data_IF_036028415430
#
_entry.id   IF_036028415430
#
_cell.length_a   1.000
_cell.length_b   1.000
_cell.length_c   1.000
_cell.angle_alpha   90.00
_cell.angle_beta   90.00
_cell.angle_gamma   90.00
#
_symmetry.space_group_name_H-M   'P 1'
#
loop_
_entity.id
_entity.type
_entity.pdbx_description
1 polymer ?
#
# COMPACT_ATOMS: atom_id res chain seq x y z
N UNK A 1 7.89 29.28 -39.38
CA UNK A 1 7.54 27.77 -39.35
C UNK A 1 5.95 27.52 -38.60
N UNK A 2 5.15 27.18 -39.40
CA UNK A 2 4.13 26.42 -38.71
C UNK A 2 4.14 25.29 -38.12
N UNK A 3 3.81 25.31 -37.16
CA UNK A 3 3.75 24.01 -36.38
C UNK A 3 2.74 23.08 -36.34
N UNK A 4 3.06 21.62 -36.48
CA UNK A 4 2.17 20.66 -37.28
C UNK A 4 1.20 20.02 -36.25
N UNK A 5 -0.10 21.00 -35.56
CA UNK A 5 -0.49 19.94 -34.35
C UNK A 5 -2.08 20.74 -34.85
N UNK A 6 -2.38 20.69 -35.70
CA UNK A 6 -3.81 20.94 -36.06
C UNK A 6 -4.93 19.97 -37.02
N UNK A 7 -5.16 18.89 -36.76
CA UNK A 7 -5.83 17.98 -37.37
C UNK A 7 -5.75 16.44 -36.45
N UNK A 8 -6.98 16.54 -35.44
CA UNK A 8 -7.42 15.32 -34.99
C UNK A 8 -9.04 15.27 -34.80
N UNK A 9 -10.12 15.01 -35.60
CA UNK A 9 -11.09 14.78 -34.87
C UNK A 9 -11.39 13.74 -34.33
N UNK A 10 -11.81 14.58 -33.22
CA UNK A 10 -12.38 13.14 -32.01
C UNK A 10 -13.60 13.88 -31.73
N UNK A 11 -14.86 13.44 -32.19
CA UNK A 11 -16.32 14.04 -31.15
C UNK A 11 -16.24 13.02 -30.52
N UNK A 12 -16.57 13.64 -29.53
CA UNK A 12 -17.60 12.47 -28.22
C UNK A 12 -18.68 12.29 -28.76
N UNK A 13 -18.79 11.11 -28.84
CA UNK A 13 -20.57 10.16 -28.65
C UNK A 13 -20.28 10.07 -27.44
N UNK A 14 -21.75 10.61 -27.12
CA UNK A 14 -22.47 10.15 -25.90
C UNK A 14 -23.26 8.42 -26.60
N UNK A 15 -22.73 7.74 -25.61
CA UNK A 15 -23.45 5.98 -25.85
C UNK A 15 -24.50 6.25 -24.69
N UNK A 16 -25.71 5.65 -24.70
CA UNK A 16 -26.81 5.32 -23.79
C UNK A 16 -26.31 4.03 -22.82
N UNK A 17 -26.76 4.34 -21.92
CA UNK A 17 -27.00 3.63 -20.99
C UNK A 17 -27.16 1.84 -21.45
N UNK A 18 -26.03 0.76 -20.61
CA UNK A 18 -26.78 -0.45 -21.32
C UNK A 18 -27.08 -0.92 -19.12
N UNK A 19 -28.10 -1.26 -19.27
CA UNK A 19 -28.61 -1.72 -18.36
C UNK A 19 -27.65 -3.54 -18.07
N UNK A 20 -27.52 -3.67 -17.02
CA UNK A 20 -27.12 -5.10 -16.72
C UNK A 20 -28.28 -5.95 -16.76
N UNK A 21 -27.41 -7.08 -17.14
CA UNK A 21 -28.99 -7.93 -17.91
C UNK A 21 -29.57 -9.16 -16.43
N UNK A 22 -30.97 -8.97 -16.06
CA UNK A 22 -31.45 -9.62 -14.62
C UNK A 22 -30.92 -11.09 -14.43
N UNK A 23 -29.82 -11.37 -13.46
CA UNK A 23 -29.86 -12.71 -13.15
C UNK A 23 -29.20 -12.48 -12.04
N UNK A 24 -28.56 -11.90 -10.97
CA UNK A 24 -27.61 -12.25 -9.76
C UNK A 24 -28.07 -12.10 -8.35
N UNK A 25 -28.25 -13.34 -7.71
CA UNK A 25 -28.83 -12.81 -6.11
C UNK A 25 -27.65 -13.46 -5.57
N UNK A 26 -26.93 -12.09 -5.16
CA UNK A 26 -26.23 -12.25 -3.72
C UNK A 26 -26.34 -11.09 -3.17
N UNK A 27 -27.09 -10.69 -1.81
CA UNK A 27 -27.04 -9.63 -1.28
C UNK A 27 -25.54 -9.09 -0.45
N UNK A 28 -25.04 -8.49 -1.68
CA UNK A 28 -23.98 -7.76 -1.03
C UNK A 28 -23.90 -5.97 -0.96
N UNK A 29 -24.78 -6.05 0.35
CA UNK A 29 -25.19 -4.41 0.84
C UNK A 29 -23.98 -3.20 0.43
N UNK A 30 -23.89 -3.09 -1.03
CA UNK A 30 -22.69 -1.74 -1.51
C UNK A 30 -23.87 -0.71 -1.11
N UNK A 31 -23.41 0.30 -0.25
CA UNK A 31 -23.31 2.05 -0.59
C UNK A 31 -22.45 2.10 -1.45
N UNK A 32 -22.90 2.96 -2.40
CA UNK A 32 -22.34 3.72 -3.38
C UNK A 32 -22.49 4.68 -3.02
N UNK A 33 -21.40 5.63 -2.41
CA UNK A 33 -21.05 7.21 -2.34
C UNK A 33 -20.65 7.47 -3.68
N UNK A 34 -22.17 8.02 -4.71
CA UNK A 34 -21.33 9.15 -5.70
C UNK A 34 -21.64 10.21 -5.04
N UNK A 35 -19.94 10.77 -5.21
CA UNK A 35 -19.71 12.38 -5.13
C UNK A 35 -19.92 12.80 -6.57
N UNK A 36 -21.13 13.42 -6.67
CA UNK A 36 -21.59 14.25 -7.81
C UNK A 36 -21.23 15.48 -7.67
N UNK A 37 -19.79 16.11 -8.39
CA UNK A 37 -19.28 17.38 -8.54
C UNK A 37 -18.68 17.19 -9.33
N UNK A 38 -19.24 18.19 -10.81
CA UNK A 38 -18.50 18.15 -12.20
C UNK A 38 -16.92 18.44 -12.32
N UNK A 39 -16.27 17.99 -13.02
CA UNK A 39 -14.46 18.40 -13.20
C UNK A 39 -14.19 19.98 -13.08
N UNK A 40 -15.45 20.39 -13.91
CA UNK A 40 -15.05 21.99 -14.04
C UNK A 40 -15.28 23.40 -12.96
N UNK A 41 -16.27 22.42 -11.45
CA UNK A 41 -15.54 23.52 -10.65
C UNK A 41 -14.93 23.27 -9.75
N UNK A 42 -13.66 22.45 -9.78
CA UNK A 42 -12.58 21.71 -8.17
C UNK A 42 -11.56 22.53 -8.72
N UNK A 43 -11.76 23.89 -9.67
CA UNK A 43 -10.72 24.26 -10.05
C UNK A 43 -9.79 25.33 -8.36
N UNK A 44 -10.45 24.94 -7.36
CA UNK A 44 -10.16 25.94 -6.18
C UNK A 44 -10.04 25.68 -5.14
N UNK A 45 -9.59 24.14 -4.75
CA UNK A 45 -8.97 24.04 -3.79
C UNK A 45 -8.04 22.26 -3.73
N UNK A 46 -6.72 23.14 -3.63
CA UNK A 46 -5.59 21.75 -3.55
C UNK A 46 -6.50 20.89 -2.51
N UNK A 47 -6.48 19.87 -3.63
CA UNK A 47 -6.60 18.71 -2.73
C UNK A 47 -5.25 18.22 -1.67
N UNK A 48 -5.31 17.66 -0.42
CA UNK A 48 -4.25 17.24 0.04
C UNK A 48 -4.02 15.77 -0.27
N UNK A 49 -3.09 15.15 0.66
CA UNK A 49 -2.88 13.66 0.98
C UNK A 49 -4.08 13.63 1.96
N UNK A 50 -4.15 14.12 2.21
CA UNK A 50 -5.58 13.83 3.27
C UNK A 50 -7.47 13.36 2.93
N UNK A 51 -6.60 13.91 1.57
CA UNK A 51 -8.36 13.15 0.33
C UNK A 51 -8.10 12.25 -0.12
N UNK A 52 -7.17 11.20 -0.10
CA UNK A 52 -6.66 9.92 -0.54
C UNK A 52 -7.06 9.25 0.66
N UNK A 53 -8.06 8.34 0.82
CA UNK A 53 -8.35 7.50 2.02
C UNK A 53 -8.47 6.17 1.44
N UNK A 54 -6.94 5.35 1.66
CA UNK A 54 -7.25 3.57 1.35
C UNK A 54 -7.59 2.95 2.55
N UNK A 55 -7.57 2.79 3.39
CA UNK A 55 -8.48 2.10 4.19
C UNK A 55 -8.96 3.22 5.64
N UNK A 56 -10.43 2.92 5.86
CA UNK A 56 -10.58 3.92 7.13
C UNK A 56 -11.70 3.01 8.15
N UNK A 57 -11.58 3.25 9.40
CA UNK A 57 -12.44 3.02 10.38
C UNK A 57 -13.27 4.43 11.13
N UNK A 58 -14.20 3.82 11.47
CA UNK A 58 -14.80 4.77 12.39
C UNK A 58 -16.31 3.84 13.06
N UNK A 59 -16.41 4.34 14.25
CA UNK A 59 -17.67 3.85 14.67
C UNK A 59 -18.90 3.95 13.65
N UNK A 60 -19.45 4.74 13.13
CA UNK A 60 -20.05 5.42 12.05
C UNK A 60 -20.19 4.78 10.86
N UNK A 61 -18.98 5.14 10.30
CA UNK A 61 -18.65 4.88 8.75
C UNK A 61 -18.67 2.93 8.70
N UNK A 62 -18.05 2.08 10.04
CA UNK A 62 -17.13 0.88 9.76
C UNK A 62 -16.44 1.26 9.21
N UNK A 63 -15.76 -0.18 8.49
CA UNK A 63 -14.66 -0.37 8.00
C UNK A 63 -14.62 -0.11 6.22
N UNK A 64 -14.24 1.29 6.03
CA UNK A 64 -14.37 1.18 4.69
C UNK A 64 -13.31 1.31 3.92
N UNK A 65 -13.08 0.76 2.45
CA UNK A 65 -11.70 0.95 1.21
C UNK A 65 -12.07 1.79 0.62
N UNK A 66 -11.02 1.94 -0.36
CA UNK A 66 -11.07 2.60 -1.83
C UNK A 66 -10.78 1.51 -2.74
N UNK A 67 -11.97 1.14 -3.55
CA UNK A 67 -11.73 0.31 -4.29
C UNK A 67 -10.68 0.67 -5.27
N UNK A 68 -9.15 0.09 -5.17
CA UNK A 68 -8.13 0.77 -6.44
C UNK A 68 -8.45 -0.39 -7.67
N UNK A 69 -9.35 -1.53 -7.74
CA UNK A 69 -9.86 -1.94 -9.21
C UNK A 69 -10.24 -1.08 -9.97
N UNK A 70 -11.12 0.16 -9.43
CA UNK A 70 -11.76 0.77 -10.37
C UNK A 70 -10.84 2.02 -10.86
N UNK A 71 -9.76 2.52 -10.13
CA UNK A 71 -9.31 3.66 -10.64
C UNK A 71 -8.31 3.63 -11.67
N UNK A 72 -8.24 4.31 -12.65
CA UNK A 72 -8.98 5.87 -11.86
C UNK A 72 -9.90 6.46 -12.47
N UNK A 73 -10.60 5.83 -13.43
CA UNK A 73 -12.12 5.93 -13.84
C UNK A 73 -12.94 6.64 -12.92
N UNK A 74 -13.07 5.18 -11.51
CA UNK A 74 -14.08 5.90 -10.63
C UNK A 74 -13.52 5.28 -9.21
N UNK A 75 -13.85 6.48 -8.70
CA UNK A 75 -13.45 6.97 -6.89
C UNK A 75 -14.73 5.68 -6.21
N UNK A 76 -14.75 4.32 -5.83
CA UNK A 76 -16.02 3.77 -5.37
C UNK A 76 -15.10 3.39 -3.55
N UNK A 77 -15.82 3.75 -2.70
CA UNK A 77 -15.34 3.69 -1.69
C UNK A 77 -16.04 2.15 -1.42
N UNK A 78 -15.78 1.04 -0.59
CA UNK A 78 -16.90 -0.13 -0.55
C UNK A 78 -16.51 -0.12 1.31
N UNK A 79 -17.99 -0.07 2.13
CA UNK A 79 -18.40 -0.73 3.39
C UNK A 79 -17.51 -2.36 3.57
N UNK A 80 -16.74 -2.60 4.22
CA UNK A 80 -16.81 -4.38 4.61
C UNK A 80 -17.49 -4.82 5.76
N UNK A 81 -17.97 -5.19 5.84
CA UNK A 81 -18.76 -5.64 7.21
C UNK A 81 -18.64 -7.27 7.53
N UNK A 82 -18.14 -8.14 6.79
CA UNK A 82 -17.85 -9.32 7.13
C UNK A 82 -16.86 -9.73 6.65
N UNK A 83 -16.05 -10.82 7.18
CA UNK A 83 -14.68 -11.88 6.58
C UNK A 83 -14.56 -12.60 5.02
N UNK A 84 -16.35 -12.94 4.69
CA UNK A 84 -16.18 -12.63 3.39
C UNK A 84 -15.87 -11.49 2.66
N UNK A 85 -16.37 -10.58 3.21
CA UNK A 85 -16.43 -9.29 2.29
C UNK A 85 -14.76 -8.62 2.50
N UNK A 86 -14.01 -8.93 3.96
CA UNK A 86 -12.94 -8.71 3.47
C UNK A 86 -11.68 -9.35 2.82
N UNK A 87 -11.97 -10.61 3.15
CA UNK A 87 -11.27 -12.10 1.90
C UNK A 87 -11.36 -11.60 0.56
N UNK A 88 -12.28 -10.87 0.22
CA UNK A 88 -12.50 -10.90 -1.46
C UNK A 88 -12.00 -9.61 -1.77
N UNK A 89 -12.08 -8.41 -0.94
CA UNK A 89 -11.40 -7.27 -1.33
C UNK A 89 -9.80 -7.35 -1.40
N UNK A 90 -9.03 -8.09 -0.24
CA UNK A 90 -7.83 -8.18 -0.25
C UNK A 90 -7.23 -9.70 -1.88
N UNK A 91 -8.57 -10.58 -1.95
CA UNK A 91 -8.37 -11.39 -2.80
C UNK A 91 -8.29 -10.81 -4.48
N UNK A 92 -9.35 -10.22 -4.70
CA UNK A 92 -9.46 -9.36 -6.00
C UNK A 92 -8.80 -8.06 -5.92
N UNK A 93 -7.98 -7.61 -4.83
CA UNK A 93 -6.75 -6.39 -4.85
C UNK A 93 -7.59 -5.29 -4.93
N UNK A 94 -9.00 -5.11 -4.16
CA UNK A 94 -9.51 -3.74 -4.01
C UNK A 94 -8.84 -2.98 -3.26
N UNK A 95 -7.97 -3.80 -2.42
CA UNK A 95 -6.96 -3.51 -1.37
C UNK A 95 -5.80 -4.24 -2.30
N UNK A 96 -4.42 -3.13 -1.99
CA UNK A 96 -3.24 -4.10 -2.54
C UNK A 96 -2.24 -3.08 -1.56
N UNK A 97 -1.28 -3.81 -2.21
CA UNK A 97 0.00 -3.13 -1.03
C UNK A 97 0.45 -3.20 -0.04
N UNK A 98 1.62 -4.44 0.46
CA UNK A 98 1.75 -4.90 1.84
C UNK A 98 0.86 -4.11 3.30
N UNK A 99 1.72 -2.97 3.18
CA UNK A 99 0.94 -2.19 4.77
C UNK A 99 -0.47 -2.20 4.93
N UNK A 100 -0.84 -1.52 3.48
CA UNK A 100 -2.46 -1.25 3.57
C UNK A 100 -3.13 -2.68 3.17
N UNK A 101 -3.15 -3.93 3.41
CA UNK A 101 -3.58 -5.17 3.48
C UNK A 101 -3.25 -5.53 4.68
N UNK A 102 -2.38 -5.41 5.65
CA UNK A 102 -2.24 -5.97 6.85
C UNK A 102 -2.87 -4.34 7.85
N UNK A 103 -3.37 -3.69 7.58
CA UNK A 103 -4.03 -2.24 8.05
C UNK A 103 -5.58 -2.84 7.56
N UNK A 104 -5.90 -3.14 6.20
CA UNK A 104 -7.41 -3.55 6.32
C UNK A 104 -7.87 -5.25 6.77
N UNK A 105 -6.50 -6.18 7.19
CA UNK A 105 -7.03 -7.38 7.60
C UNK A 105 -6.77 -7.25 9.62
N UNK A 106 -6.42 -6.05 9.72
CA UNK A 106 -6.36 -6.17 10.96
C UNK A 106 -7.65 -5.61 11.40
N UNK A 107 -8.19 -4.35 11.01
CA UNK A 107 -9.57 -3.83 11.03
C UNK A 107 -10.94 -4.95 10.62
N UNK A 108 -10.40 -5.83 9.67
CA UNK A 108 -11.36 -6.34 9.28
C UNK A 108 -11.76 -7.49 9.87
N UNK A 109 -10.50 -8.26 10.96
CA UNK A 109 -11.06 -9.41 11.74
C UNK A 109 -11.61 -8.43 12.95
N UNK A 110 -10.85 -7.15 13.18
CA UNK A 110 -12.03 -6.81 14.28
C UNK A 110 -13.76 -6.40 14.09
N UNK A 111 -13.94 -6.20 13.05
CA UNK A 111 -15.40 -6.09 12.28
C UNK A 111 -15.82 -7.19 12.05
N UNK A 112 -15.50 -8.27 12.03
CA UNK A 112 -15.66 -9.30 11.42
C UNK A 112 -16.17 -10.49 12.90
N UNK A 113 -15.37 -10.07 13.84
CA UNK A 113 -15.79 -10.38 15.18
C UNK A 113 -16.63 -9.17 15.99
N UNK A 114 -17.18 -8.12 15.40
CA UNK A 114 -18.15 -7.27 16.36
C UNK A 114 -19.43 -8.16 16.41
N UNK A 115 -19.75 -8.79 15.57
CA UNK A 115 -21.01 -9.53 15.40
C UNK A 115 -20.79 -10.76 16.27
N UNK A 116 -19.86 -11.08 16.72
CA UNK A 116 -19.70 -12.51 16.97
C UNK A 116 -20.26 -12.71 18.47
N UNK A 117 -21.14 -13.77 18.92
CA UNK A 117 -21.74 -14.01 19.78
C UNK A 117 -21.63 -14.58 21.43
N UNK A 118 -20.65 -14.96 21.30
CA UNK A 118 -19.96 -15.95 22.34
C UNK A 118 -19.64 -15.28 23.83
N UNK A 119 -20.74 -16.04 24.05
CA UNK A 119 -20.70 -15.90 25.96
C UNK A 119 -19.29 -15.87 26.76
N UNK A 120 -18.20 -17.03 26.38
CA UNK A 120 -17.36 -16.96 26.78
C UNK A 120 -15.60 -16.77 26.09
N UNK A 121 -15.20 -16.41 26.35
CA UNK A 121 -13.74 -15.85 25.61
C UNK A 121 -12.81 -17.03 25.20
N UNK A 122 -13.12 -18.35 25.70
CA UNK A 122 -12.83 -19.24 25.16
C UNK A 122 -13.11 -19.47 23.93
N UNK A 123 -14.65 -19.47 24.07
CA UNK A 123 -15.20 -19.59 22.27
C UNK A 123 -14.66 -18.31 21.52
N UNK A 124 -14.56 -17.45 21.71
CA UNK A 124 -14.54 -15.73 21.62
C UNK A 124 -13.02 -16.15 20.88
N UNK A 125 -12.19 -16.64 21.26
CA UNK A 125 -10.47 -16.47 20.82
C UNK A 125 -10.53 -17.84 20.20
N UNK A 126 -10.74 -18.70 20.18
CA UNK A 126 -11.40 -19.53 18.52
C UNK A 126 -12.02 -19.22 17.58
N UNK A 127 -12.63 -18.40 17.36
CA UNK A 127 -13.45 -17.74 16.74
C UNK A 127 -12.72 -16.92 15.72
N UNK A 128 -12.00 -15.73 16.18
CA UNK A 128 -11.07 -14.91 16.56
C UNK A 128 -9.93 -15.69 15.43
N UNK A 129 -9.04 -16.81 16.00
CA UNK A 129 -8.31 -17.60 15.28
C UNK A 129 -8.65 -17.95 14.03
N UNK A 130 -9.97 -18.85 13.98
CA UNK A 130 -10.42 -19.06 12.68
C UNK A 130 -11.04 -18.67 11.58
N UNK A 131 -11.34 -17.31 12.13
CA UNK A 131 -11.58 -16.21 11.44
C UNK A 131 -9.75 -15.18 10.71
N UNK A 132 -9.40 -15.33 11.69
CA UNK A 132 -7.85 -15.01 10.47
C UNK A 132 -7.46 -15.80 10.07
N UNK A 133 -7.21 -17.21 9.97
CA UNK A 133 -6.50 -18.39 9.09
C UNK A 133 -8.00 -18.20 8.30
N UNK A 134 -8.81 -17.98 8.05
CA UNK A 134 -9.97 -17.33 7.11
C UNK A 134 -9.22 -16.35 6.02
N UNK A 135 -8.91 -15.39 7.04
CA UNK A 135 -8.39 -14.09 6.14
C UNK A 135 -7.07 -14.23 5.64
N UNK A 136 -6.54 -14.77 6.11
CA UNK A 136 -5.12 -15.22 5.97
C UNK A 136 -4.97 -15.84 4.36
N UNK A 137 -6.28 -16.89 4.34
CA UNK A 137 -5.98 -18.01 3.09
C UNK A 137 -6.04 -16.89 1.60
N UNK A 138 -6.41 -15.47 1.72
CA UNK A 138 -7.02 -15.48 0.84
C UNK A 138 -5.93 -14.59 -0.29
N UNK A 139 -4.54 -14.43 0.94
CA UNK A 139 -3.42 -14.11 -0.09
C UNK A 139 -2.02 -14.95 0.45
N UNK A 140 -1.97 -16.14 0.96
CA UNK A 140 -1.21 -16.78 2.01
C UNK A 140 0.91 -15.94 1.84
N UNK A 141 0.86 -15.55 0.66
CA UNK A 141 2.04 -15.21 0.46
C UNK A 141 2.60 -14.05 0.64
N UNK A 142 1.63 -13.07 1.56
CA UNK A 142 1.36 -11.93 1.77
C UNK A 142 1.87 -11.73 3.10
N UNK A 143 3.29 -11.23 3.57
CA UNK A 143 3.79 -11.25 4.92
C UNK A 143 2.93 -10.50 5.85
N UNK A 144 2.82 -8.73 5.44
CA UNK A 144 2.38 -7.99 6.26
C UNK A 144 0.29 -8.92 6.47
N UNK A 145 0.09 -9.54 5.64
CA UNK A 145 -1.32 -9.94 6.11
C UNK A 145 -1.39 -10.76 6.88
N UNK A 146 -0.63 -11.93 7.34
CA UNK A 146 -0.19 -12.90 8.57
C UNK A 146 0.33 -12.17 9.67
N UNK A 147 1.23 -11.28 9.13
CA UNK A 147 1.81 -10.91 10.38
C UNK A 147 0.40 -9.44 11.09
N UNK A 148 -0.33 -9.15 11.10
CA UNK A 148 -1.14 -8.24 11.32
C UNK A 148 -2.42 -9.02 12.27
N UNK A 149 -2.78 -9.96 11.29
CA UNK A 149 -3.46 -11.46 12.13
C UNK A 149 -3.13 -11.83 13.29
N UNK A 150 -1.81 -12.13 13.16
CA UNK A 150 -1.05 -12.77 13.80
C UNK A 150 -0.72 -12.16 15.37
N UNK A 151 -0.42 -10.32 14.99
CA UNK A 151 -0.41 -9.63 15.80
C UNK A 151 -1.44 -9.15 16.71
N UNK A 152 -2.69 -9.16 16.25
CA UNK A 152 -4.22 -9.65 16.39
C UNK A 152 -4.45 -10.80 17.58
N UNK A 153 -4.43 -11.70 17.27
CA UNK A 153 -3.97 -12.97 18.08
C UNK A 153 -3.75 -12.87 19.24
N UNK A 154 -1.77 -12.57 19.45
CA UNK A 154 -0.93 -12.51 20.42
C UNK A 154 -1.40 -11.40 20.71
N UNK A 155 -2.37 -10.28 20.85
CA UNK A 155 -2.86 -9.28 21.41
C UNK A 155 -3.94 -9.81 22.56
N UNK A 156 -4.86 -10.35 22.09
CA UNK A 156 -5.97 -10.88 22.16
C UNK A 156 -5.40 -12.36 23.31
N UNK A 157 -4.52 -12.72 23.26
CA UNK A 157 -3.71 -14.12 24.42
C UNK A 157 -3.33 -12.87 25.49
N UNK A 158 -2.13 -12.16 25.12
CA UNK A 158 -1.97 -11.32 26.30
C UNK A 158 -3.34 -10.73 26.84
N UNK A 159 -3.88 -10.12 26.64
CA UNK A 159 -5.04 -9.72 27.52
C UNK A 159 -5.89 -10.55 28.22
N UNK A 160 -6.09 -12.11 27.59
CA UNK A 160 -6.99 -13.15 27.96
C UNK A 160 -6.14 -13.60 29.35
N UNK A 161 -5.00 -13.65 29.18
CA UNK A 161 -3.68 -14.25 29.95
C UNK A 161 -3.36 -12.95 31.28
N UNK A 162 -3.18 -11.98 31.11
CA UNK A 162 -2.79 -10.81 32.01
C UNK A 162 -3.80 -9.80 32.34
N UNK A 163 -4.75 -9.28 32.56
CA UNK A 163 -5.74 -8.60 32.32
C UNK A 163 -5.71 -7.43 33.36
N UNK A 164 -4.52 -7.17 33.61
CA UNK A 164 -3.84 -6.37 34.74
C UNK A 164 -3.65 -5.26 33.81
N UNK A 165 -2.42 -5.55 32.90
CA UNK A 165 -1.84 -4.91 31.95
C UNK A 165 -2.40 -3.98 31.22
N UNK A 166 -3.93 -3.90 31.19
CA UNK A 166 -4.44 -3.46 30.05
C UNK A 166 -5.66 -2.27 30.62
N UNK A 167 -5.92 -2.08 31.97
CA UNK A 167 -6.22 -1.16 32.79
C UNK A 167 -5.07 0.56 32.48
N UNK A 168 -4.30 0.73 31.97
CA UNK A 168 -3.34 1.66 32.02
C UNK A 168 -3.66 2.59 30.57
N UNK A 169 -4.24 2.06 29.18
CA UNK A 169 -4.48 2.73 28.15
C UNK A 169 -5.43 3.22 27.77
N UNK A 170 -6.28 3.37 28.55
CA UNK A 170 -7.46 4.50 28.38
C UNK A 170 -7.76 5.68 29.02
N UNK A 171 -7.00 6.79 28.36
CA UNK A 171 -6.80 8.03 29.07
C UNK A 171 -8.22 8.47 28.59
N UNK A 172 -9.35 8.34 29.73
CA UNK A 172 -10.32 8.74 29.19
C UNK A 172 -11.44 8.36 30.66
N UNK A 173 -11.36 7.14 31.56
CA UNK A 173 -11.99 6.90 32.10
C UNK A 173 -11.59 6.56 33.39
N UNK A 174 -10.08 7.12 34.16
CA UNK A 174 -9.66 7.17 35.12
C UNK A 174 -9.76 7.51 36.65
N UNK A 175 -10.45 8.57 35.93
CA UNK A 175 -11.20 9.49 37.57
C UNK A 175 -12.31 9.15 38.36
N UNK A 176 -12.98 8.13 37.81
CA UNK A 176 -14.04 8.02 38.05
C UNK A 176 -13.94 6.83 39.18
N UNK A 177 -12.55 5.32 38.97
CA UNK A 177 -12.52 4.11 39.64
C UNK A 177 -11.80 4.29 40.55
N UNK A 178 -11.14 5.48 41.02
CA UNK A 178 -10.41 5.14 42.25
C UNK A 178 -10.62 4.51 43.52
N UNK A 179 -11.77 4.41 43.78
CA UNK A 179 -12.73 3.97 45.14
C UNK A 179 -13.38 3.42 45.12
N UNK A 180 -13.08 2.07 44.01
CA UNK A 180 -13.93 1.05 44.22
C UNK A 180 -12.80 -0.35 44.58
N UNK A 181 -12.87 -1.06 45.75
CA UNK A 181 -11.56 -1.97 46.40
C UNK A 181 -11.40 -3.42 44.80
N UNK A 182 -10.47 -3.14 45.21
CA UNK A 182 -9.43 -4.10 44.20
C UNK A 182 -10.35 -5.55 43.99
N UNK A 183 -11.12 -4.99 43.00
CA UNK A 183 -11.83 -6.58 42.12
C UNK A 183 -10.80 -6.91 41.26
N UNK A 184 -11.08 -8.00 41.44
CA UNK A 184 -10.45 -9.14 40.58
C UNK A 184 -10.46 -8.83 38.87
N UNK A 185 -9.86 -8.02 38.06
CA UNK A 185 -10.15 -7.95 36.64
C UNK A 185 -10.68 -9.65 35.91
N UNK A 186 -11.62 -9.94 35.24
CA UNK A 186 -11.87 -10.97 34.89
C UNK A 186 -12.12 -10.13 33.43
N UNK A 187 -11.24 -10.50 32.73
CA UNK A 187 -11.33 -10.42 30.79
C UNK A 187 -13.06 -10.91 30.62
N UNK A 188 -13.87 -10.07 29.82
CA UNK A 188 -14.97 -10.03 28.89
C UNK A 188 -14.54 -9.98 27.46
N UNK A 189 -15.85 -10.99 26.98
CA UNK A 189 -15.86 -10.54 25.56
C UNK A 189 -15.84 -9.23 25.13
N UNK A 190 -16.35 -8.16 25.68
CA UNK A 190 -16.59 -7.04 25.53
C UNK A 190 -15.31 -6.41 25.42
N UNK A 191 -14.62 -6.52 26.17
CA UNK A 191 -13.00 -6.04 26.49
C UNK A 191 -12.21 -6.75 25.41
N UNK A 192 -12.43 -8.17 25.21
CA UNK A 192 -11.38 -8.94 24.13
C UNK A 192 -11.65 -8.24 22.90
N UNK A 193 -12.90 -7.88 22.29
CA UNK A 193 -13.58 -7.45 20.52
C UNK A 193 -13.01 -5.92 20.69
N UNK A 194 -13.04 -5.09 21.55
CA UNK A 194 -11.90 -3.93 22.08
C UNK A 194 -10.77 -3.79 21.76
N UNK A 195 -10.13 -4.64 22.69
CA UNK A 195 -8.77 -5.11 22.15
C UNK A 195 -8.28 -5.09 20.80
N UNK A 196 -9.29 -5.58 19.73
CA UNK A 196 -8.97 -6.10 19.00
C UNK A 196 -8.84 -4.75 17.98
N UNK A 197 -9.68 -3.92 18.08
CA UNK A 197 -10.11 -2.60 17.40
C UNK A 197 -8.94 -1.52 17.95
N UNK A 198 -8.58 -2.14 19.07
CA UNK A 198 -7.06 -0.92 19.43
C UNK A 198 -6.10 -1.50 19.23
N UNK A 199 -5.79 -2.42 18.77
CA UNK A 199 -4.94 -2.89 18.15
C UNK A 199 -4.34 -3.00 16.74
N UNK A 200 -5.69 -2.99 15.78
CA UNK A 200 -6.40 -2.69 14.46
C UNK A 200 -5.34 -1.13 14.16
N UNK A 201 -6.08 -0.13 15.43
CA UNK A 201 -6.33 1.51 15.55
C UNK A 201 -4.49 1.37 15.03
N UNK A 202 -3.41 0.75 16.22
CA UNK A 202 -2.00 0.75 16.69
C UNK A 202 -1.49 0.73 15.46
N UNK A 203 -1.53 -0.64 14.54
CA UNK A 203 -1.13 -1.03 13.50
C UNK A 203 -1.02 -0.11 12.27
N UNK A 204 -2.26 0.73 11.96
CA UNK A 204 -2.74 1.75 11.53
C UNK A 204 -1.84 3.05 11.25
N UNK A 205 -1.87 3.22 13.16
CA UNK A 205 -0.60 4.50 13.25
C UNK A 205 0.74 4.22 13.81
N UNK A 206 1.12 2.76 13.30
CA UNK A 206 2.55 2.75 13.30
C UNK A 206 2.92 3.06 11.75
N UNK A 207 1.83 2.66 11.23
CA UNK A 207 2.18 2.31 9.42
C UNK A 207 2.32 3.73 9.19
N UNK A 208 1.54 5.17 9.45
CA UNK A 208 1.30 6.12 8.70
C UNK A 208 2.76 6.52 9.87
N UNK A 209 3.49 6.76 10.89
CA UNK A 209 3.71 7.23 11.13
C UNK A 209 5.73 6.64 10.79
N UNK A 210 5.68 5.65 10.47
CA UNK A 210 7.05 4.92 9.90
C UNK A 210 7.29 5.56 8.23
N UNK A 211 5.73 5.21 7.53
CA UNK A 211 5.82 6.00 6.33
C UNK A 211 6.06 7.69 6.20
N UNK A 212 5.61 8.32 7.51
CA UNK A 212 6.26 9.89 7.36
C UNK A 212 7.72 9.57 7.74
N UNK A 213 8.09 8.69 8.06
CA UNK A 213 9.44 9.14 8.77
C UNK A 213 10.10 8.89 7.82
N UNK A 214 10.37 7.27 6.83
CA UNK A 214 10.97 7.21 6.24
C UNK A 214 10.50 8.60 4.92
N UNK A 215 9.43 9.36 4.53
CA UNK A 215 9.37 10.66 4.17
C UNK A 215 10.38 11.74 4.41
N UNK A 216 10.37 11.75 5.30
CA UNK A 216 11.53 13.17 6.14
C UNK A 216 13.14 12.85 5.81
N UNK A 217 13.57 10.88 6.27
CA UNK A 217 14.71 10.61 5.86
C UNK A 217 14.92 10.53 4.15
N UNK A 218 14.01 10.08 3.68
CA UNK A 218 14.44 10.34 2.05
C UNK A 218 14.30 11.87 1.67
N UNK A 219 13.35 12.75 2.28
CA UNK A 219 13.80 14.02 1.89
C UNK A 219 15.36 14.94 1.66
N UNK A 220 15.62 14.09 3.07
CA UNK A 220 16.96 14.56 3.01
C UNK A 220 17.95 14.24 2.37
N UNK A 221 17.34 13.46 1.03
CA UNK A 221 18.49 12.89 0.03
C UNK A 221 17.60 13.81 -1.44
N UNK A 222 16.65 14.36 -1.31
CA UNK A 222 16.31 15.39 -1.95
C UNK A 222 16.32 16.78 -2.42
N UNK A 223 16.49 17.52 -3.39
CA UNK A 223 16.19 18.93 -3.51
C UNK A 223 15.15 19.75 -3.82
N UNK A 224 15.02 20.33 -3.97
CA UNK A 224 13.36 21.49 -4.51
C UNK A 224 13.75 21.56 -6.07
N UNK A 225 12.75 21.34 -6.37
CA UNK A 225 12.84 21.07 -8.21
C UNK A 225 12.91 20.02 -8.77
N UNK A 226 13.87 18.96 -8.25
CA UNK A 226 14.45 17.93 -8.64
C UNK A 226 13.16 17.08 -9.72
N UNK A 227 13.70 16.70 -10.87
CA UNK A 227 12.91 15.58 -11.57
C UNK A 227 12.96 14.00 -10.66
N UNK A 228 11.81 13.16 -10.33
CA UNK A 228 11.69 12.02 -9.83
C UNK A 228 11.33 11.59 -10.61
N UNK A 229 12.16 10.31 -10.59
CA UNK A 229 11.68 8.84 -11.26
C UNK A 229 10.92 7.79 -10.93
N UNK A 230 9.99 7.38 -10.93
CA UNK A 230 9.07 6.14 -9.88
C UNK A 230 8.95 4.91 -10.64
N UNK A 231 8.82 3.50 -10.09
CA UNK A 231 8.30 2.91 -10.72
C UNK A 231 7.26 1.90 -10.21
N UNK A 232 6.40 1.21 -10.47
CA UNK A 232 5.23 0.56 -9.51
C UNK A 232 4.20 1.72 -8.79
N UNK A 233 3.71 1.38 -7.99
CA UNK A 233 3.02 2.15 -6.94
C UNK A 233 2.80 1.92 -5.32
N UNK A 234 4.16 2.40 -4.43
CA UNK A 234 4.27 2.59 -3.61
C UNK A 234 3.73 4.06 -2.37
N UNK A 235 2.67 4.17 -2.81
CA UNK A 235 1.92 5.71 -2.23
C UNK A 235 1.24 5.69 -1.04
N UNK A 236 0.55 6.17 -1.14
CA UNK A 236 -0.51 6.14 -0.31
C UNK A 236 -1.56 4.96 -0.35
N UNK A 237 -1.96 4.82 -1.28
CA UNK A 237 -2.58 3.65 -1.66
C UNK A 237 -1.99 2.39 -1.42
N UNK A 238 -0.68 2.18 -1.27
CA UNK A 238 -0.41 0.82 -0.88
C UNK A 238 -0.21 1.01 1.01
N UNK A 239 -0.40 1.65 1.44
CA UNK A 239 -0.08 2.16 3.13
C UNK A 239 -1.52 3.12 3.70
N UNK A 240 -1.21 2.78 4.95
CA UNK A 240 -2.33 3.73 5.60
C UNK A 240 -2.21 5.39 5.05
N UNK A 241 -1.15 5.84 5.07
CA UNK A 241 -0.95 7.04 4.80
C UNK A 241 0.70 7.43 3.89
N UNK A 242 1.16 8.64 3.46
CA UNK A 242 1.86 8.53 3.01
C UNK A 242 2.94 7.81 1.90
N UNK A 243 2.69 6.44 1.51
CA UNK A 243 3.51 5.26 1.24
C UNK A 243 4.72 5.33 1.84
N UNK A 244 5.29 4.32 0.90
CA UNK A 244 7.01 4.14 1.22
C UNK A 244 7.65 4.99 0.22
N UNK A 245 7.83 4.99 -1.37
CA UNK A 245 8.52 5.72 -1.73
C UNK A 245 8.26 6.91 -2.41
N UNK A 246 6.80 7.36 -2.16
CA UNK A 246 6.21 8.60 -2.52
C UNK A 246 6.22 9.40 -1.55
N UNK A 247 6.49 8.76 -0.20
CA UNK A 247 6.79 9.69 0.99
C UNK A 247 7.27 11.01 1.32
N UNK A 248 8.45 10.60 0.79
CA UNK A 248 9.46 11.75 0.41
C UNK A 248 8.46 13.28 -0.75
N UNK A 249 7.59 12.71 -1.64
CA UNK A 249 7.32 13.71 -2.55
C UNK A 249 6.21 14.54 -2.16
N UNK A 250 5.25 13.62 -0.96
CA UNK A 250 3.97 14.28 -0.16
C UNK A 250 4.80 15.12 0.98
N UNK A 251 5.86 14.65 1.67
CA UNK A 251 6.38 15.53 2.70
C UNK A 251 6.99 16.71 2.07
N UNK A 252 7.80 16.48 0.90
CA UNK A 252 8.47 17.56 -0.20
C UNK A 252 7.01 18.47 -0.15
N UNK A 253 6.15 18.16 -0.64
CA UNK A 253 4.71 19.34 -1.50
C UNK A 253 4.76 19.98 -0.04
N UNK A 254 3.89 19.11 0.90
CA UNK A 254 4.01 20.15 2.44
C UNK A 254 5.10 21.00 2.41
N UNK A 255 6.45 21.42 2.14
CA UNK A 255 7.69 22.09 2.50
C UNK A 255 7.84 23.10 0.96
N UNK A 256 6.61 22.58 -0.47
CA UNK A 256 7.08 23.24 -1.40
C UNK A 256 8.09 22.96 -2.09
N UNK A 257 8.38 21.69 -2.43
CA UNK A 257 9.69 21.44 -2.90
C UNK A 257 9.04 21.18 -4.53
N UNK A 258 8.07 21.75 -5.19
CA UNK A 258 8.20 21.53 -6.38
C UNK A 258 8.58 20.56 -6.97
N UNK A 259 8.46 19.34 -6.76
CA UNK A 259 9.10 18.08 -7.85
C UNK A 259 8.63 17.99 -8.82
N UNK A 260 9.21 17.62 -10.13
CA UNK A 260 8.51 17.12 -11.15
C UNK A 260 8.55 15.65 -11.38
N UNK A 261 7.75 14.65 -10.95
CA UNK A 261 7.47 13.26 -11.03
C UNK A 261 7.31 12.39 -12.38
N UNK A 262 8.57 11.80 -13.09
CA UNK A 262 7.70 10.87 -14.13
C UNK A 262 7.54 9.62 -13.57
N UNK A 263 6.58 8.90 -13.55
CA UNK A 263 5.76 7.42 -13.24
C UNK A 263 6.02 6.70 -14.50
N UNK A 264 6.80 5.81 -14.12
CA UNK A 264 6.76 4.77 -15.67
C UNK A 264 5.21 3.70 -15.20
N UNK A 265 4.38 3.51 -16.19
CA UNK A 265 3.07 2.73 -16.52
C UNK A 265 3.35 1.70 -15.93
N UNK A 266 4.51 0.81 -15.66
CA UNK A 266 4.59 -0.55 -14.52
C UNK A 266 3.55 -1.65 -15.36
N UNK A 267 3.82 -1.95 -16.68
CA UNK A 267 3.63 -2.86 -17.51
C UNK A 267 3.81 -4.07 -16.46
N UNK A 268 2.82 -5.38 -16.54
CA UNK A 268 1.74 -5.71 -17.41
C UNK A 268 0.70 -5.03 -16.34
N UNK A 269 0.21 -4.89 -14.96
CA UNK A 269 -0.50 -4.47 -14.33
C UNK A 269 -1.22 -2.96 -14.23
N UNK A 270 0.02 -2.36 -15.12
CA UNK A 270 -0.21 -0.42 -15.14
C UNK A 270 -0.35 0.28 -13.75
N UNK A 271 0.07 -0.17 -12.38
CA UNK A 271 0.24 0.35 -11.21
C UNK A 271 0.84 1.76 -11.17
N UNK A 272 1.77 2.14 -12.41
CA UNK A 272 2.37 3.39 -12.20
C UNK A 272 1.02 4.79 -12.92
N UNK A 273 0.59 3.95 -14.28
CA UNK A 273 -0.42 4.57 -14.81
C UNK A 273 -1.87 4.94 -14.15
N UNK A 274 -2.26 3.73 -13.60
CA UNK A 274 -3.78 3.66 -12.85
C UNK A 274 -3.48 4.05 -11.47
N UNK A 275 -2.49 4.07 -10.47
CA UNK A 275 -2.53 4.47 -9.26
C UNK A 275 -1.40 5.26 -8.78
N UNK A 276 -0.47 5.43 -9.37
CA UNK A 276 0.65 6.75 -8.90
C UNK A 276 0.21 7.96 -9.50
N UNK A 277 0.01 7.92 -10.97
CA UNK A 277 -0.11 8.62 -11.35
C UNK A 277 -1.63 9.97 -10.78
N UNK A 278 -2.64 8.66 -10.50
CA UNK A 278 -3.88 9.35 -9.85
C UNK A 278 -3.85 10.00 -8.23
N UNK A 279 -2.94 9.24 -7.60
CA UNK A 279 -3.04 9.79 -6.35
C UNK A 279 -1.96 10.98 -5.78
N UNK A 280 -0.81 11.11 -6.79
CA UNK A 280 0.20 12.52 -6.80
C UNK A 280 -0.62 13.56 -7.57
N UNK A 281 -1.42 13.35 -9.16
CA UNK A 281 -2.16 14.36 -9.38
C UNK A 281 -3.31 14.84 -8.22
N UNK A 282 -3.99 13.90 -7.63
CA UNK A 282 -5.40 14.13 -6.58
C UNK A 282 -4.73 14.55 -5.14
N UNK A 283 -2.87 14.84 -5.01
CA UNK A 283 -2.18 15.89 -4.22
C UNK A 283 -1.83 16.70 -4.69
N UNK A 284 -2.10 16.99 -5.57
CA UNK A 284 -1.49 18.48 -6.54
C UNK A 284 0.28 18.51 -6.84
N UNK A 285 0.44 17.34 -6.89
CA UNK A 285 2.10 17.34 -7.60
C UNK A 285 1.92 16.99 -9.38
N UNK A 286 2.87 17.72 -9.37
CA UNK A 286 2.91 17.82 -11.27
C UNK A 286 4.23 16.35 -11.37
N UNK A 287 3.00 15.77 -11.94
CA UNK A 287 3.30 14.07 -12.89
C UNK A 287 3.29 13.81 -14.11
N UNK A 288 4.19 13.08 -14.45
CA UNK A 288 4.39 12.73 -16.19
C UNK A 288 4.39 11.51 -16.15
N UNK A 289 3.33 10.45 -16.87
CA UNK A 289 3.44 9.61 -17.23
C UNK A 289 4.12 8.98 -18.22
N UNK A 290 4.50 7.78 -18.11
CA UNK A 290 5.80 7.83 -19.18
C UNK A 290 5.13 6.25 -19.54
N UNK A 291 5.78 5.56 -20.62
CA UNK A 291 5.72 3.97 -20.85
C UNK A 291 7.01 3.62 -20.20
N UNK A 292 6.95 2.52 -19.45
CA UNK A 292 8.47 1.93 -19.18
C UNK A 292 9.79 1.97 -19.92
N UNK A 293 9.71 1.80 -21.27
CA UNK A 293 10.50 1.72 -22.21
C UNK A 293 11.20 3.33 -22.13
N UNK A 294 10.56 4.24 -21.46
CA UNK A 294 10.92 5.80 -21.91
C UNK A 294 11.91 6.22 -20.62
N UNK A 295 11.99 5.68 -19.49
CA UNK A 295 12.86 5.39 -18.52
C UNK A 295 14.56 6.41 -19.39
N UNK A 296 14.52 5.39 -20.14
CA UNK A 296 15.79 5.84 -20.99
C UNK A 296 16.08 7.19 -21.68
N UNK A 297 15.11 7.20 -22.24
CA UNK A 297 15.33 8.67 -22.84
C UNK A 297 14.82 9.72 -21.99
N UNK A 298 14.09 9.83 -20.79
CA UNK A 298 13.92 10.68 -19.92
C UNK A 298 15.25 11.54 -18.74
N UNK A 299 16.11 10.49 -18.57
CA UNK A 299 17.23 10.09 -18.13
C UNK A 299 18.48 10.81 -19.55
N UNK A 300 18.18 10.60 -20.28
CA UNK A 300 19.21 11.01 -21.25
C UNK A 300 18.75 12.28 -21.57
N UNK A 301 17.64 12.58 -21.52
CA UNK A 301 17.35 13.82 -21.50
C UNK A 301 17.74 15.48 -20.42
N UNK A 302 18.48 14.23 -19.26
CA UNK A 302 18.95 15.31 -17.88
C UNK A 302 17.22 15.74 -16.96
N UNK A 303 16.31 15.38 -17.23
CA UNK A 303 15.15 15.85 -16.40
C UNK A 303 15.18 14.91 -15.26
N UNK A 304 15.87 13.59 -15.07
CA UNK A 304 15.73 13.04 -14.11
C UNK A 304 17.11 13.12 -12.92
N UNK A 305 16.73 13.38 -11.68
CA UNK A 305 17.58 14.13 -10.82
C UNK A 305 18.27 13.20 -10.19
N UNK A 306 16.80 11.97 -9.47
CA UNK A 306 16.78 10.81 -8.93
C UNK A 306 16.01 9.89 -8.94
N UNK A 307 16.16 8.61 -8.87
CA UNK A 307 15.16 7.50 -8.85
C UNK A 307 14.54 6.89 -7.78
N UNK A 308 13.61 6.99 -7.24
CA UNK A 308 12.93 6.34 -6.23
C UNK A 308 12.01 5.60 -6.25
N UNK A 309 12.04 4.17 -5.65
CA UNK A 309 11.01 2.86 -5.54
C UNK A 309 10.53 2.71 -4.68
N UNK A 310 9.84 1.55 -4.56
CA UNK A 310 9.54 0.83 -3.16
C UNK A 310 10.61 -0.58 -3.19
N UNK A 311 10.58 -1.92 -2.35
CA UNK A 311 11.07 -2.39 -2.22
C UNK A 311 9.53 -3.84 -1.29
N UNK A 312 9.05 -4.89 -2.16
CA UNK A 312 8.86 -5.69 -1.73
C UNK A 312 9.31 -6.59 -0.64
N UNK A 313 10.84 -6.97 -0.95
CA UNK A 313 11.44 -8.02 0.08
C UNK A 313 13.00 -7.63 -0.31
N UNK A 314 14.01 -7.35 0.84
CA UNK A 314 15.25 -7.05 0.65
C UNK A 314 15.76 -8.18 1.24
N UNK A 315 17.21 -9.26 0.72
CA UNK A 315 18.45 -9.93 0.98
C UNK A 315 19.12 -9.21 2.01
N UNK A 316 19.36 -10.12 2.87
CA UNK A 316 20.44 -9.46 4.10
C UNK A 316 22.10 -9.11 2.99
N UNK A 317 22.19 -9.51 1.82
CA UNK A 317 23.51 -8.55 1.52
C UNK A 317 22.68 -6.90 0.89
N UNK A 318 21.55 -6.99 0.72
CA UNK A 318 20.96 -5.69 0.13
C UNK A 318 20.07 -5.62 -1.42
N UNK A 319 20.41 -6.87 -2.16
CA UNK A 319 19.50 -6.86 -2.92
C UNK A 319 18.34 -6.62 -2.88
N UNK A 320 17.56 -6.22 -3.34
CA UNK A 320 16.17 -5.61 -3.24
C UNK A 320 15.08 -6.51 -4.45
N UNK A 321 14.22 -7.07 -4.23
CA UNK A 321 12.78 -7.44 -4.93
C UNK A 321 12.25 -6.68 -4.70
N UNK A 322 11.72 -6.33 -6.47
CA UNK A 322 10.53 -5.09 -6.26
C UNK A 322 9.86 -5.38 -7.79
N UNK A 323 8.80 -4.66 -7.87
CA UNK A 323 7.93 -4.70 -9.01
C UNK A 323 8.98 -4.78 -9.94
N UNK A 324 8.82 -6.15 -11.63
CA UNK A 324 8.99 -6.43 -12.66
C UNK A 324 9.62 -4.66 -13.07
N UNK A 325 10.59 -4.74 -13.97
CA UNK A 325 11.01 -3.47 -14.39
C UNK A 325 12.32 -2.62 -14.03
N UNK A 326 12.25 -2.84 -12.18
CA UNK A 326 12.72 -1.90 -11.38
C UNK A 326 14.21 -1.74 -11.43
N UNK A 327 14.67 -3.40 -11.30
CA UNK A 327 16.22 -3.82 -12.22
C UNK A 327 16.31 -3.49 -13.21
N UNK A 328 16.02 -2.92 -14.34
CA UNK A 328 16.28 -2.24 -15.37
C UNK A 328 16.56 -0.68 -15.47
N UNK A 329 15.46 -0.21 -14.38
CA UNK A 329 15.65 1.13 -14.05
C UNK A 329 16.69 1.62 -13.70
N UNK A 330 16.97 0.84 -12.36
CA UNK A 330 18.30 0.55 -11.96
C UNK A 330 19.67 0.74 -12.66
N UNK A 331 19.92 -0.40 -13.47
CA UNK A 331 21.40 -0.44 -14.84
C UNK A 331 20.82 1.35 -15.26
N UNK A 332 19.84 1.65 -15.86
CA UNK A 332 19.66 2.84 -16.73
C UNK A 332 19.87 3.90 -15.86
N UNK A 333 20.27 4.02 -14.50
CA UNK A 333 19.89 5.41 -13.35
C UNK A 333 21.82 4.83 -13.23
N UNK A 334 22.20 3.70 -12.96
CA UNK A 334 23.71 3.94 -13.29
C UNK A 334 24.63 4.41 -13.96
N UNK A 335 23.93 4.44 -15.46
CA UNK A 335 24.47 4.40 -16.47
C UNK A 335 24.23 5.87 -16.81
N UNK A 336 23.66 6.55 -16.17
CA UNK A 336 23.69 8.01 -16.33
C UNK A 336 23.96 8.64 -15.08
N UNK A 337 24.44 7.97 -14.25
CA UNK A 337 24.88 8.64 -12.45
C UNK A 337 24.00 9.33 -11.97
N UNK A 338 22.71 8.57 -12.07
CA UNK A 338 21.61 9.28 -11.44
C UNK A 338 21.69 8.44 -10.08
N UNK A 339 20.98 8.96 -8.63
CA UNK A 339 20.97 8.06 -7.70
C UNK A 339 20.03 7.01 -7.33
N UNK A 340 19.83 6.07 -6.78
CA UNK A 340 19.00 4.97 -7.06
C UNK A 340 18.35 4.54 -5.50
N UNK A 341 17.45 5.57 -4.90
CA UNK A 341 17.00 4.99 -3.84
C UNK A 341 16.22 3.86 -3.48
N UNK A 342 16.53 3.39 -2.68
CA UNK A 342 14.99 2.14 -2.53
C UNK A 342 14.62 2.34 -1.02
N UNK A 343 13.36 2.40 -1.15
CA UNK A 343 12.47 2.53 0.45
C UNK A 343 11.86 0.93 0.60
N UNK A 344 12.65 0.56 1.75
CA UNK A 344 12.18 -0.70 2.65
C UNK A 344 11.93 -0.44 4.30
N UNK A 345 10.36 -0.64 4.56
CA UNK A 345 10.46 -0.87 5.43
C UNK A 345 10.69 -1.98 6.07
N UNK A 346 11.54 -1.78 7.40
CA UNK A 346 12.34 -2.77 8.26
C UNK A 346 11.31 -4.14 8.07
N UNK A 347 10.19 -4.27 8.24
CA UNK A 347 8.87 -5.25 7.94
C UNK A 347 9.48 -5.69 6.85
N UNK A 348 9.78 -5.42 5.57
CA UNK A 348 10.60 -6.05 4.39
C UNK A 348 12.06 -6.42 4.48
N UNK A 349 12.37 -6.31 5.07
CA UNK A 349 14.10 -6.86 5.15
C UNK A 349 13.64 -8.12 5.70
N UNK A 350 14.16 -9.07 5.27
CA UNK A 350 14.63 -10.47 5.40
C UNK A 350 16.24 -10.81 5.48
N UNK A 351 16.63 -11.06 7.03
CA UNK A 351 18.13 -11.03 6.62
C UNK A 351 18.31 -12.79 6.83
N UNK A 352 18.04 -13.47 6.70
CA UNK A 352 17.24 -14.98 6.46
C UNK A 352 17.54 -15.39 5.10
N UNK A 353 17.09 -14.33 4.02
CA UNK A 353 17.54 -14.46 2.64
C UNK A 353 18.97 -14.00 2.46
N UNK A 354 19.65 -14.93 2.12
CA UNK A 354 21.41 -14.12 2.15
C UNK A 354 21.10 -13.32 0.99
N UNK A 355 21.42 -13.87 -0.56
CA UNK A 355 20.70 -12.90 -1.18
C UNK A 355 19.51 -13.13 -2.23
N UNK A 356 19.86 -11.69 -3.29
CA UNK A 356 18.61 -11.85 -4.02
C UNK A 356 18.51 -12.37 -5.11
N UNK A 357 19.27 -13.79 -5.30
CA UNK A 357 19.18 -14.92 -6.04
C UNK A 357 18.17 -15.91 -5.02
N UNK A 358 18.20 -15.98 -3.75
CA UNK A 358 17.57 -16.96 -2.99
C UNK A 358 16.04 -16.41 -2.86
N UNK A 359 15.32 -15.09 -3.50
CA UNK A 359 13.95 -14.68 -3.48
C UNK A 359 13.44 -15.26 -4.71
N UNK A 360 12.30 -16.23 -3.83
CA UNK A 360 11.72 -16.78 -4.54
C UNK A 360 10.73 -16.08 -5.73
N UNK A 361 10.64 -15.77 -7.23
CA UNK A 361 9.33 -14.67 -7.27
C UNK A 361 8.60 -15.45 -7.99
N UNK A 362 7.78 -14.68 -7.67
CA UNK A 362 6.03 -15.14 -8.15
C UNK A 362 5.98 -14.75 -9.73
N UNK A 363 5.48 -16.18 -9.86
CA UNK A 363 4.95 -16.32 -11.49
C UNK A 363 3.65 -16.15 -12.10
N UNK A 364 3.20 -15.17 -12.57
CA UNK A 364 1.98 -14.69 -12.74
C UNK A 364 1.16 -14.78 -14.04
N UNK A 365 -0.03 -15.12 -14.23
CA UNK A 365 -0.80 -14.81 -15.89
C UNK A 365 -0.69 -14.28 -16.88
N UNK A 366 -0.22 -15.30 -17.56
CA UNK A 366 0.56 -14.78 -18.98
C UNK A 366 -1.10 -13.18 -19.78
N UNK A 367 -1.74 -13.94 -19.16
CA UNK A 367 -2.43 -13.13 -19.81
C UNK A 367 -2.77 -11.63 -19.27
N UNK A 368 -2.29 -11.31 -18.14
CA UNK A 368 -2.15 -9.98 -17.79
C UNK A 368 -1.56 -9.14 -18.83
N UNK A 369 -0.93 -10.13 -19.73
CA UNK A 369 0.50 -9.10 -20.80
C UNK A 369 -0.35 -8.89 -22.18
N UNK A 370 -1.13 -9.74 -22.81
CA UNK A 370 -1.66 -9.99 -23.57
C UNK A 370 -3.12 -9.71 -23.87
N UNK A 371 -4.15 -9.46 -22.85
CA UNK A 371 -5.82 -9.76 -22.84
C UNK A 371 -5.78 -8.64 -21.83
N UNK A 372 -5.35 -8.35 -20.46
CA UNK A 372 -6.00 -7.58 -19.56
C UNK A 372 -6.70 -6.47 -19.61
N UNK A 373 -6.03 -5.39 -20.36
CA UNK A 373 -6.24 -4.22 -20.32
C UNK A 373 -7.24 -3.96 -22.14
N UNK A 374 -7.27 -5.22 -22.82
CA UNK A 374 -7.36 -4.61 -24.13
C UNK A 374 -9.10 -4.88 -24.07
N UNK A 375 -9.84 -4.55 -25.18
CA UNK A 375 -10.82 -4.57 -25.54
C UNK A 375 -10.99 -6.70 -26.33
N UNK A 376 -9.85 -6.54 -27.23
CA UNK A 376 -9.44 -7.66 -27.62
C UNK A 376 -8.23 -8.14 -27.78
N UNK A 377 -7.64 -8.95 -26.65
CA UNK A 377 -6.19 -9.66 -26.87
C UNK A 377 -5.24 -8.88 -27.70
N UNK A 378 -4.41 -8.32 -27.46
CA UNK A 378 -3.41 -8.04 -28.56
C UNK A 378 -1.87 -8.58 -29.00
N UNK A 379 -1.94 -10.09 -28.61
CA UNK A 379 -0.56 -11.31 -28.34
C UNK A 379 -2.04 -12.27 -29.52
N UNK A 380 -0.97 -12.94 -30.38
CA UNK A 380 -1.80 -13.93 -30.79
C UNK A 380 -2.30 -15.20 -30.42
N UNK A 381 -2.86 -15.89 -30.67
CA UNK A 381 -3.36 -17.14 -29.26
C UNK A 381 -2.52 -18.02 -29.88
N UNK A 382 -2.30 -18.82 -28.10
CA UNK A 382 -1.15 -19.62 -28.45
C UNK A 382 0.59 -19.63 -27.81
N UNK A 383 0.81 -17.95 -28.08
CA UNK A 383 1.78 -16.94 -27.97
C UNK A 383 2.42 -17.58 -26.28
N UNK A 384 3.80 -18.11 -26.52
CA UNK A 384 4.03 -18.12 -24.91
C UNK A 384 4.49 -17.11 -24.58
N UNK A 385 4.44 -16.51 -23.01
CA UNK A 385 3.91 -15.57 -22.09
C UNK A 385 4.80 -15.58 -20.80
N UNK A 386 5.67 -14.96 -20.73
CA UNK A 386 6.68 -15.59 -19.50
C UNK A 386 6.29 -14.07 -18.64
N UNK A 387 6.08 -14.12 -17.39
CA UNK A 387 4.76 -13.04 -16.76
C UNK A 387 5.89 -12.70 -14.69
N UNK A 388 7.20 -12.81 -14.83
CA UNK A 388 7.05 -12.68 -13.26
C UNK A 388 6.87 -11.34 -12.96
N UNK A 389 6.01 -11.42 -11.27
CA UNK A 389 5.29 -10.10 -10.75
C UNK A 389 6.58 -9.02 -10.42
N UNK A 390 8.25 -10.22 -10.50
CA UNK A 390 8.86 -8.75 -9.19
C UNK A 390 10.16 -9.24 -9.74
N UNK A 391 11.29 -8.51 -10.06
CA UNK A 391 12.50 -8.38 -10.35
C UNK A 391 13.74 -8.10 -9.18
N UNK A 392 14.94 -8.67 -9.53
CA UNK A 392 15.83 -8.70 -8.13
C UNK A 392 16.60 -7.42 -8.78
N UNK A 393 16.86 -6.25 -7.74
CA UNK A 393 18.05 -5.23 -8.29
C UNK A 393 18.73 -5.51 -7.20
N UNK A 394 20.11 -5.90 -7.60
CA UNK A 394 21.69 -6.01 -7.25
C UNK A 394 22.01 -4.53 -6.31
N UNK A 395 22.35 -5.14 -5.43
CA UNK A 395 22.53 -3.85 -3.93
C UNK A 395 23.68 -3.08 -4.99
N UNK A 396 25.11 -3.46 -5.85
CA UNK A 396 25.70 -2.53 -6.66
C UNK A 396 24.77 -1.37 -6.90
N UNK A 397 23.56 -1.34 -7.48
CA UNK A 397 23.11 -0.31 -7.91
C UNK A 397 22.23 0.55 -7.13
N UNK A 398 22.02 0.14 -5.98
CA UNK A 398 21.31 0.76 -5.45
C UNK A 398 22.34 2.07 -4.08
N UNK A 399 21.99 3.11 -4.21
CA UNK A 399 22.41 4.13 -3.58
C UNK A 399 22.44 4.16 -2.19
N UNK A 400 20.93 3.99 -1.88
CA UNK A 400 20.60 3.99 -0.76
C UNK A 400 19.79 3.76 -0.10
N UNK A 401 19.39 2.89 0.51
CA UNK A 401 18.07 2.32 1.56
C UNK A 401 17.68 2.80 2.25
N UNK A 402 16.20 3.50 2.20
CA UNK A 402 15.65 4.32 3.45
C UNK A 402 14.39 3.77 4.11
N UNK A 403 14.46 3.41 5.36
CA UNK A 403 13.78 2.87 6.19
C UNK A 403 13.33 3.74 7.31
N UNK A 404 12.21 3.80 8.05
CA UNK A 404 11.75 4.38 9.08
C UNK A 404 12.70 4.64 10.13
N UNK A 405 13.62 3.98 10.40
CA UNK A 405 14.81 3.87 11.21
C UNK A 405 16.28 5.00 10.67
N UNK A 406 16.06 4.85 9.58
CA UNK A 406 16.87 5.72 8.61
C UNK A 406 17.44 5.60 7.41
N UNK A 407 19.03 6.41 7.28
CA UNK A 407 19.30 5.96 5.56
C UNK A 407 20.23 4.70 5.94
N UNK A 408 20.28 3.19 5.16
CA UNK A 408 21.31 3.15 5.50
C UNK A 408 22.20 2.82 3.54
N UNK A 409 23.57 2.86 4.31
CA UNK A 409 24.44 2.90 2.92
C UNK A 409 25.23 1.77 2.83
N UNK A 410 26.06 1.23 1.77
CA UNK A 410 27.16 0.18 1.49
C UNK A 410 27.94 0.60 2.69
N UNK A 411 28.38 -0.52 3.46
CA UNK A 411 28.39 -2.34 2.94
C UNK A 411 26.96 -2.42 3.55
N UNK A 412 26.00 -3.24 2.56
CA UNK A 412 24.48 -3.08 3.25
C UNK A 412 24.74 -4.20 3.97
N UNK A 413 25.25 -5.78 4.08
CA UNK A 413 24.62 -6.29 4.99
C UNK A 413 25.23 -6.27 6.50
N UNK A 414 26.36 -5.57 6.22
CA UNK A 414 26.84 -4.90 7.98
C UNK A 414 25.63 -3.75 8.38
N UNK A 415 24.86 -2.71 7.67
CA UNK A 415 24.47 -1.48 7.41
C UNK A 415 23.40 -1.81 8.22
N UNK A 416 22.31 -3.12 7.51
CA UNK A 416 21.36 -3.46 7.12
C UNK A 416 20.81 -3.99 8.89
N UNK A 417 21.81 -4.86 9.08
CA UNK A 417 22.02 -5.56 10.33
C UNK A 417 21.81 -4.77 11.92
N UNK A 418 22.97 -3.49 11.49
CA UNK A 418 23.02 -2.65 12.27
C UNK A 418 21.51 -1.40 13.05
N UNK A 419 21.08 -1.27 11.54
CA UNK A 419 19.71 -0.86 11.62
C UNK A 419 18.47 -1.33 12.06
N UNK A 420 18.58 -3.01 11.86
CA UNK A 420 17.39 -3.82 12.64
C UNK A 420 17.78 -3.86 13.87
N UNK A 421 18.71 -4.10 14.41
CA UNK A 421 19.29 -4.14 15.89
C UNK A 421 19.20 -2.85 16.61
N UNK A 422 18.44 -1.59 15.59
CA UNK A 422 18.58 0.06 16.41
C UNK A 422 20.09 0.09 17.25
N UNK A 423 21.04 0.14 16.51
CA UNK A 423 22.55 0.19 16.43
C UNK A 423 22.77 1.48 15.41
N UNK A 424 22.50 2.00 14.73
CA UNK A 424 22.81 2.63 14.08
C UNK A 424 22.25 4.13 14.05
#
# INVERSE_FOLDING_TARGET
MKTVWDSFPYGFVCMPEILPPSGFNAKIGYYIFRTGASFRERKSRYMGIDDICTVSYTEETGLVILDQTKLPNEEVYVRLETKESVWDAIRKLMVRGAPAIGVCAGYGLAVSMERDDSRDTETFRRHVRETAAYLNSSRPTAVNLSWALERLCSRLDRYLQNPSENAVGSTGAAEGMRNAGAGIFCPDVSGAKRVLFDEAEKIRREDEAACRKMGEFGLALLKPGMGILTHCNAGTLATAKYGTCLSPIYVGQERGYDFRVFADETRPLLQGARLTSWELMKAGVDVTLICDNMANQVMKNGWIDAVVVGCDRMAANGDGANKIGTSGVAVLAKEYGIPFYMFVPTSTIDLETKTGEDIVIEQRDGEEIGSMWYQRPMAPAGVKKYNPAFDVTPSRYITAVVTEKGIVRPPYEENLRKIMEDEL
#
